data_IF_678522217164
#
_entry.id   IF_678522217164
#
_cell.length_a   1.000
_cell.length_b   1.000
_cell.length_c   1.000
_cell.angle_alpha   90.00
_cell.angle_beta   90.00
_cell.angle_gamma   90.00
#
_symmetry.space_group_name_H-M   'P 1'
#
loop_
_entity.id
_entity.type
_entity.pdbx_description
1 polymer ?
#
# COMPACT_ATOMS: atom_id res chain seq x y z
N UNK A 1 24.23 0.49 4.40
CA UNK A 1 22.83 0.04 4.05
C UNK A 1 22.29 -1.26 4.53
N UNK A 2 21.11 -0.72 5.28
CA UNK A 2 19.99 -1.57 6.21
C UNK A 2 19.29 -2.10 5.10
N UNK A 3 19.04 -3.53 4.60
CA UNK A 3 17.51 -3.71 3.78
C UNK A 3 16.78 -4.71 4.96
N UNK A 4 15.53 -4.52 4.77
CA UNK A 4 14.59 -5.67 5.67
C UNK A 4 13.98 -5.73 4.22
N UNK A 5 13.41 -7.18 4.47
CA UNK A 5 12.92 -8.50 3.32
C UNK A 5 12.17 -9.52 4.68
N UNK A 6 10.87 -9.20 3.99
CA UNK A 6 9.53 -9.92 4.66
C UNK A 6 8.94 -10.27 3.20
N UNK A 7 8.36 -11.89 3.68
CA UNK A 7 7.33 -12.33 2.30
C UNK A 7 6.03 -13.23 3.40
N UNK A 8 4.77 -13.35 2.84
CA UNK A 8 3.60 -13.38 3.39
C UNK A 8 3.26 -14.38 2.16
N UNK A 9 2.84 -15.63 2.49
CA UNK A 9 1.37 -15.92 1.03
C UNK A 9 -0.01 -15.60 1.48
N UNK A 10 -0.62 -14.93 0.24
CA UNK A 10 -1.89 -14.74 0.57
C UNK A 10 -2.92 -15.44 -0.62
N UNK A 11 -3.84 -16.32 0.07
CA UNK A 11 -4.56 -17.08 -0.77
C UNK A 11 -5.62 -16.42 -1.89
N UNK A 12 -5.09 -15.93 -2.33
CA UNK A 12 -5.86 -14.61 -3.25
C UNK A 12 -5.16 -14.60 -4.57
N UNK A 13 -6.21 -14.33 -5.66
CA UNK A 13 -5.64 -13.74 -6.76
C UNK A 13 -4.67 -12.87 -6.97
N UNK A 14 -3.40 -12.64 -7.94
CA UNK A 14 -2.58 -11.70 -7.62
C UNK A 14 -3.36 -10.16 -8.05
N UNK A 15 -3.99 -10.04 -8.87
CA UNK A 15 -5.12 -9.08 -8.99
C UNK A 15 -5.86 -8.66 -7.78
N UNK A 16 -6.47 -9.34 -7.25
CA UNK A 16 -7.33 -9.09 -6.23
C UNK A 16 -6.39 -8.03 -5.05
N UNK A 17 -5.43 -9.07 -4.64
CA UNK A 17 -3.82 -8.54 -3.86
C UNK A 17 -3.71 -7.05 -4.36
N UNK A 18 -3.32 -6.88 -5.65
CA UNK A 18 -2.98 -5.45 -6.26
C UNK A 18 -4.04 -4.61 -5.84
N UNK A 19 -5.55 -5.26 -6.38
CA UNK A 19 -6.43 -4.32 -5.86
C UNK A 19 -6.94 -3.45 -4.82
N UNK A 20 -6.18 -4.28 -3.79
CA UNK A 20 -6.39 -3.82 -2.37
C UNK A 20 -5.02 -3.11 -2.02
N UNK A 21 -3.80 -3.25 -2.16
CA UNK A 21 -2.78 -2.65 -2.21
C UNK A 21 -2.45 -1.43 -3.12
N UNK A 22 -3.71 -1.25 -3.68
CA UNK A 22 -3.67 0.22 -4.70
C UNK A 22 -4.89 0.75 -4.13
N UNK A 23 -5.80 0.08 -3.46
CA UNK A 23 -6.82 1.12 -3.00
C UNK A 23 -6.66 1.87 -1.54
N UNK A 24 -6.00 3.45 -1.87
CA UNK A 24 -5.19 3.81 -0.70
C UNK A 24 -6.38 4.76 -0.45
N UNK A 25 -7.87 4.35 -0.44
CA UNK A 25 -8.98 4.93 0.40
C UNK A 25 -9.07 4.10 1.56
N UNK A 26 -9.37 3.38 1.59
CA UNK A 26 -9.25 1.92 2.47
C UNK A 26 -7.79 1.00 3.00
N UNK A 27 -6.91 1.85 3.09
CA UNK A 27 -5.56 1.85 3.59
C UNK A 27 -5.57 1.74 5.62
N UNK A 28 -6.92 2.54 5.79
CA UNK A 28 -7.00 1.99 7.53
C UNK A 28 -7.43 0.91 7.75
N UNK A 29 -8.00 0.41 6.73
CA UNK A 29 -8.64 -1.03 7.53
C UNK A 29 -7.53 -2.03 7.37
N UNK A 30 -6.78 -2.12 7.47
CA UNK A 30 -5.02 -2.90 7.28
C UNK A 30 -4.15 -2.38 7.39
N UNK A 31 -3.76 -1.18 7.11
CA UNK A 31 -2.08 -0.48 7.07
C UNK A 31 -2.75 0.40 8.28
N UNK A 32 -1.74 0.48 9.41
CA UNK A 32 -2.13 1.46 10.37
C UNK A 32 -1.03 2.37 10.47
N UNK A 33 -0.21 2.37 9.37
CA UNK A 33 0.77 4.01 9.43
C UNK A 33 0.47 4.87 8.14
N UNK A 34 -0.15 4.51 6.59
CA UNK A 34 -0.91 4.77 6.19
C UNK A 34 -1.81 4.81 5.97
N UNK A 35 -2.44 6.30 6.03
CA UNK A 35 -3.94 6.69 6.79
C UNK A 35 -4.74 7.10 5.27
N UNK A 36 -3.76 7.19 4.45
CA UNK A 36 -4.54 7.67 2.77
C UNK A 36 -3.02 7.90 2.18
N UNK A 37 -3.65 7.55 0.82
CA UNK A 37 -2.55 8.25 -0.52
C UNK A 37 -3.23 8.50 -1.14
N UNK A 38 -2.94 9.91 -2.45
CA UNK A 38 -3.17 10.48 -3.21
C UNK A 38 -2.38 10.19 -4.56
N UNK A 39 -3.10 10.39 -5.68
CA UNK A 39 -2.86 9.79 -6.78
C UNK A 39 -3.16 8.48 -7.71
N UNK A 40 -2.05 8.16 -8.97
CA UNK A 40 -2.64 6.93 -9.42
C UNK A 40 -1.67 5.92 -9.55
N UNK A 41 -2.06 4.70 -8.78
CA UNK A 41 -1.19 3.63 -8.91
C UNK A 41 -0.40 2.94 -10.72
N UNK A 42 0.34 3.89 -11.40
CA UNK A 42 0.37 4.18 -12.48
C UNK A 42 2.49 4.52 -12.59
N UNK A 43 3.16 3.63 -13.38
CA UNK A 43 4.62 4.07 -13.95
C UNK A 43 4.60 5.55 -14.40
N UNK A 44 5.61 6.15 -13.80
CA UNK A 44 5.56 7.08 -13.90
C UNK A 44 4.99 8.33 -13.60
N UNK A 45 4.03 8.08 -12.33
CA UNK A 45 3.09 9.09 -11.16
C UNK A 45 4.31 9.00 -9.97
N UNK A 46 3.33 9.84 -9.40
CA UNK A 46 4.00 10.04 -7.92
C UNK A 46 2.91 9.92 -7.09
N UNK A 47 2.58 9.27 -5.88
CA UNK A 47 1.81 9.40 -5.15
C UNK A 47 1.81 10.07 -3.98
N UNK A 48 1.07 10.78 -3.25
CA UNK A 48 1.34 11.44 -1.98
C UNK A 48 0.63 10.99 -0.66
N UNK A 49 1.22 10.36 0.33
CA UNK A 49 0.81 9.54 1.28
C UNK A 49 0.59 10.63 2.10
N UNK A 50 -0.48 10.26 3.61
CA UNK A 50 -0.65 10.66 4.47
C UNK A 50 -0.46 9.65 5.70
N UNK A 51 0.80 10.28 6.49
CA UNK A 51 1.16 9.19 7.24
C UNK A 51 0.99 9.41 8.80
N UNK A 52 0.69 8.78 9.49
CA UNK A 52 0.40 8.85 10.97
C UNK A 52 1.92 8.84 11.93
N UNK A 53 1.81 10.35 12.75
CA UNK A 53 2.88 10.03 13.30
C UNK A 53 3.32 8.37 14.01
N UNK A 54 4.75 8.29 14.16
CA UNK A 54 4.77 6.89 14.80
C UNK A 54 4.55 6.84 16.48
#
# INVERSE_FOLDING_TARGET
MREITTTIDIAAAPLEVWQALTDFRHYPEWNPFIREASGEARTGRILAPRTTAP
#
